data_IF_459039927099
#
_entry.id   IF_459039927099
#
_cell.length_a   1.000
_cell.length_b   1.000
_cell.length_c   1.000
_cell.angle_alpha   90.00
_cell.angle_beta   90.00
_cell.angle_gamma   90.00
#
_symmetry.space_group_name_H-M   'P 1'
#
loop_
_entity.id
_entity.type
_entity.pdbx_description
1 polymer ?
#
# COMPACT_ATOMS: atom_id res chain seq x y z
N UNK A 1 -12.65 -14.42 13.73
CA UNK A 1 -12.11 -13.29 14.18
C UNK A 1 -11.85 -12.22 13.22
N UNK A 2 -12.15 -11.26 13.73
CA UNK A 2 -11.33 -9.64 12.54
C UNK A 2 -10.17 -9.60 12.60
N UNK A 3 -9.46 -9.80 11.50
CA UNK A 3 -8.13 -10.03 10.93
C UNK A 3 -7.47 -8.22 11.11
N UNK A 4 -6.55 -8.24 11.89
CA UNK A 4 -5.52 -6.81 12.07
C UNK A 4 -5.15 -6.17 10.91
N UNK A 5 -5.31 -5.20 10.06
CA UNK A 5 -4.77 -4.82 8.91
C UNK A 5 -4.37 -3.50 8.77
N UNK A 6 -2.48 -4.02 8.58
CA UNK A 6 -2.21 -2.24 7.82
C UNK A 6 -2.05 -2.46 6.06
N UNK A 7 -2.18 -1.33 5.90
CA UNK A 7 -1.84 -0.85 4.03
C UNK A 7 -0.78 -0.07 3.88
N UNK A 8 0.29 -0.53 3.67
CA UNK A 8 1.45 -0.02 3.25
C UNK A 8 1.57 1.03 1.50
N UNK A 9 2.11 1.77 1.24
CA UNK A 9 2.46 2.32 -0.07
C UNK A 9 3.17 3.07 -0.34
N UNK A 10 3.83 2.85 -1.49
CA UNK A 10 5.50 3.58 -1.66
C UNK A 10 5.65 3.99 -3.12
N UNK A 11 4.15 3.75 -3.71
CA UNK A 11 4.00 3.71 -5.23
C UNK A 11 4.72 5.20 -5.28
N UNK A 12 5.31 5.49 -6.69
CA UNK A 12 4.93 4.51 -7.99
C UNK A 12 6.09 2.99 -8.17
N UNK A 13 6.75 3.20 -7.09
CA UNK A 13 7.55 1.66 -7.08
C UNK A 13 6.99 0.76 -6.56
N UNK A 14 7.99 -0.96 -6.67
CA UNK A 14 6.87 -1.68 -6.09
C UNK A 14 7.53 -1.80 -4.23
N UNK A 15 7.04 -2.89 -3.60
CA UNK A 15 7.30 -2.69 -1.97
C UNK A 15 8.58 -2.49 -1.81
N UNK A 16 8.69 -1.56 -1.18
CA UNK A 16 10.63 -0.84 -0.12
C UNK A 16 10.60 -1.89 0.91
N UNK A 17 11.90 -2.29 0.92
CA UNK A 17 12.58 -3.06 1.88
C UNK A 17 12.44 -2.45 3.28
N UNK A 18 12.32 -1.50 3.02
CA UNK A 18 11.47 -0.93 4.76
C UNK A 18 10.11 -1.67 5.10
N UNK A 19 9.26 -1.81 4.29
CA UNK A 19 8.02 -2.18 4.38
C UNK A 19 7.81 -3.46 5.08
N UNK A 20 8.77 -4.61 5.22
CA UNK A 20 8.67 -5.84 5.81
C UNK A 20 9.33 -5.43 7.10
N UNK A 21 10.70 -4.76 6.94
CA UNK A 21 11.13 -4.60 8.09
C UNK A 21 10.37 -3.95 8.98
N UNK A 22 9.45 -3.41 8.94
CA UNK A 22 8.06 -2.77 9.53
C UNK A 22 6.97 -3.67 10.07
N UNK A 23 7.03 -4.39 9.02
CA UNK A 23 5.56 -5.49 9.82
C UNK A 23 6.69 -6.55 10.50
N UNK A 24 7.64 -7.17 10.19
CA UNK A 24 8.58 -7.35 11.13
C UNK A 24 8.14 -7.18 12.78
N UNK A 25 8.96 -5.80 12.52
CA UNK A 25 9.07 -5.07 13.91
C UNK A 25 7.54 -4.58 14.43
N UNK A 26 6.38 -5.14 14.08
CA UNK A 26 5.40 -4.80 14.32
C UNK A 26 4.62 -5.84 14.55
N UNK A 27 5.25 -7.26 14.66
CA UNK A 27 4.35 -8.73 14.66
C UNK A 27 3.65 -9.01 13.43
N UNK A 28 3.44 -8.26 12.35
CA UNK A 28 2.85 -8.11 10.81
C UNK A 28 3.33 -9.17 9.97
N UNK A 29 1.74 -10.39 9.81
CA UNK A 29 2.71 -10.89 8.35
C UNK A 29 2.57 -10.53 7.12
N UNK A 30 3.76 -9.85 6.79
CA UNK A 30 4.14 -9.37 5.25
C UNK A 30 2.98 -9.95 4.37
N UNK A 31 2.12 -9.61 4.08
CA UNK A 31 1.69 -11.08 2.41
C UNK A 31 1.79 -10.30 1.72
N UNK A 32 3.41 -11.20 0.57
CA UNK A 32 2.93 -10.63 -1.14
C UNK A 32 2.28 -10.70 -1.60
N UNK A 33 2.27 -9.73 -2.34
CA UNK A 33 1.22 -9.76 -3.77
C UNK A 33 1.03 -10.49 -4.86
N UNK A 34 2.70 -11.01 -5.14
CA UNK A 34 2.47 -11.72 -5.84
C UNK A 34 1.75 -13.39 -5.71
N UNK A 35 1.84 -13.84 -4.40
CA UNK A 35 1.28 -14.80 -3.68
C UNK A 35 -0.04 -14.53 -4.14
N UNK A 36 -0.85 -13.25 -3.76
CA UNK A 36 -2.09 -12.94 -4.38
C UNK A 36 -2.45 -13.31 -5.48
N UNK A 37 -1.66 -12.53 -6.28
CA UNK A 37 -2.12 -12.45 -7.97
C UNK A 37 -1.56 -13.69 -8.44
N UNK A 38 -0.99 -14.83 -7.63
CA UNK A 38 -0.99 -16.35 -8.40
C UNK A 38 -2.22 -16.71 -7.99
N UNK A 39 -2.97 -16.73 -6.65
CA UNK A 39 -4.05 -17.20 -6.25
C UNK A 39 -5.33 -16.77 -7.15
N UNK A 40 -5.32 -15.77 -7.41
CA UNK A 40 -6.43 -14.99 -8.58
C UNK A 40 -6.15 -15.24 -10.01
N UNK A 41 -4.86 -15.78 -10.14
CA UNK A 41 -4.29 -16.53 -11.53
C UNK A 41 -5.51 -17.77 -12.17
N UNK A 42 -5.36 -18.67 -10.75
CA UNK A 42 -5.63 -19.78 -10.70
C UNK A 42 -7.22 -19.76 -10.44
N UNK A 43 -7.75 -18.91 -10.38
CA UNK A 43 -9.34 -18.63 -10.20
C UNK A 43 -9.92 -18.37 -11.71
N UNK A 44 -11.22 -19.29 -12.18
CA UNK A 44 -11.58 -19.84 -13.13
C UNK A 44 -12.03 -17.89 -13.42
N UNK A 45 -13.27 -17.74 -12.39
CA UNK A 45 -13.81 -16.50 -12.73
C UNK A 45 -13.00 -14.90 -12.30
N UNK A 46 -12.36 -15.07 -11.79
CA UNK A 46 -11.32 -14.00 -11.45
C UNK A 46 -10.49 -13.98 -12.55
N UNK A 47 -10.47 -14.64 -13.51
CA UNK A 47 -9.26 -14.43 -14.65
C UNK A 47 -9.37 -13.55 -15.24
N UNK A 48 -10.65 -13.70 -16.05
CA UNK A 48 -11.31 -12.43 -16.79
C UNK A 48 -11.18 -11.31 -16.25
N UNK A 49 -11.78 -10.93 -15.27
CA UNK A 49 -11.21 -9.23 -14.60
C UNK A 49 -9.94 -9.06 -14.49
N UNK A 50 -8.94 -9.89 -14.60
CA UNK A 50 -7.75 -9.54 -14.75
C UNK A 50 -6.88 -8.85 -15.59
N UNK A 51 -7.74 -9.21 -17.00
CA UNK A 51 -7.47 -8.59 -17.76
C UNK A 51 -8.06 -6.99 -18.82
N UNK A 52 -6.98 -6.27 -18.76
CA UNK A 52 -7.99 -5.02 -19.69
C UNK A 52 -8.23 -3.86 -19.15
N UNK A 53 -8.16 -3.43 -17.88
CA UNK A 53 -7.89 -2.07 -17.57
C UNK A 53 -6.11 -2.05 -16.08
N UNK A 54 -6.14 -0.97 -16.90
CA UNK A 54 -4.85 -0.33 -15.74
C UNK A 54 -5.16 0.40 -14.39
N UNK A 55 -6.85 0.33 -14.19
CA UNK A 55 -7.45 1.13 -13.05
C UNK A 55 -7.60 -0.54 -12.11
N UNK A 56 -7.89 -0.11 -11.26
CA UNK A 56 -8.54 -0.92 -9.96
C UNK A 56 -9.89 -1.10 -9.97
N UNK A 57 -10.09 -2.66 -10.51
CA UNK A 57 -11.43 -3.04 -10.91
C UNK A 57 -11.91 -3.77 -9.39
N UNK A 58 -13.70 -2.87 -8.88
CA UNK A 58 -13.56 -3.09 -7.73
C UNK A 58 -14.41 -4.62 -7.80
N UNK A 59 -15.00 -5.04 -8.97
CA UNK A 59 -15.65 -6.44 -9.11
C UNK A 59 -14.25 -7.94 -8.80
N UNK A 60 -12.87 -7.31 -8.39
CA UNK A 60 -12.16 -8.28 -8.33
C UNK A 60 -12.03 -8.29 -6.29
N UNK A 61 -12.71 -7.54 -5.57
CA UNK A 61 -12.80 -7.27 -4.36
C UNK A 61 -13.43 -8.74 -3.80
N UNK A 62 -14.48 -9.74 -3.95
CA UNK A 62 -14.13 -10.86 -3.24
C UNK A 62 -13.06 -11.88 -3.33
N UNK A 63 -12.82 -11.65 -4.37
CA UNK A 63 -11.54 -12.86 -5.21
C UNK A 63 -9.72 -12.45 -4.39
N UNK A 64 -9.89 -11.42 -4.14
CA UNK A 64 -8.69 -10.64 -3.16
C UNK A 64 -8.88 -11.18 -1.88
N UNK A 65 -10.26 -10.80 -1.45
CA UNK A 65 -10.48 -11.01 -0.03
C UNK A 65 -10.18 -12.74 0.00
N UNK A 66 -10.57 -13.68 -0.81
CA UNK A 66 -10.60 -14.78 -0.51
C UNK A 66 -8.94 -15.47 -0.66
N UNK A 67 -8.73 -14.64 -1.78
CA UNK A 67 -6.75 -15.03 -2.26
C UNK A 67 -6.14 -14.82 -0.87
N UNK A 68 -6.38 -13.91 -0.22
CA UNK A 68 -5.70 -13.36 0.85
C UNK A 68 -6.06 -14.33 2.49
N UNK A 69 -7.62 -14.95 2.11
CA UNK A 69 -7.68 -15.81 3.47
C UNK A 69 -7.15 -17.32 3.30
N UNK A 70 -6.96 -17.65 1.79
CA UNK A 70 -5.87 -19.05 1.47
C UNK A 70 -4.63 -18.62 1.56
N UNK A 71 -4.04 -17.25 1.50
CA UNK A 71 -2.55 -17.18 1.31
C UNK A 71 -2.04 -16.80 2.96
N UNK A 72 -3.00 -16.03 3.37
CA UNK A 72 -2.48 -15.81 5.04
C UNK A 72 -3.19 -16.48 6.11
N UNK A 73 -4.45 -17.44 5.45
CA UNK A 73 -5.03 -17.98 6.51
C UNK A 73 -5.45 -17.47 7.93
N UNK A 74 -5.22 -17.75 9.16
CA UNK A 74 -5.10 -18.00 10.30
C UNK A 74 -4.78 -16.28 10.93
N UNK A 75 -3.66 -15.55 9.93
CA UNK A 75 -2.65 -14.88 10.79
C UNK A 75 -3.41 -13.67 11.36
N UNK A 76 -3.63 -13.35 12.50
CA UNK A 76 -4.58 -12.20 12.75
C UNK A 76 -4.12 -11.07 12.50
N UNK A 77 -2.70 -10.98 12.12
CA UNK A 77 -2.19 -9.58 11.80
C UNK A 77 -1.67 -9.32 10.87
N UNK A 78 -1.70 -8.51 9.72
CA UNK A 78 -1.23 -8.49 8.47
C UNK A 78 -0.63 -6.97 7.47
N UNK A 79 0.58 -7.16 6.97
CA UNK A 79 0.79 -5.96 6.30
C UNK A 79 0.58 -6.22 4.99
N UNK A 80 -0.16 -5.25 3.99
CA UNK A 80 -0.48 -5.62 2.56
C UNK A 80 -0.27 -4.41 2.14
N UNK A 81 0.41 -4.55 0.85
CA UNK A 81 1.37 -3.47 -0.42
C UNK A 81 0.10 -3.25 -0.99
N UNK A 82 0.35 -1.50 -1.89
CA UNK A 82 -0.66 -1.56 -1.78
C UNK A 82 -2.27 -0.49 -1.75
N UNK A 83 -2.03 1.07 -1.91
CA UNK A 83 -3.73 1.34 -1.64
C UNK A 83 -4.74 0.58 -2.08
N UNK A 84 -4.93 -0.38 -3.03
CA UNK A 84 -6.09 -0.91 -3.68
C UNK A 84 -6.54 -1.59 -2.99
N UNK A 85 -5.44 -2.50 -1.59
CA UNK A 85 -6.24 -3.10 -0.63
C UNK A 85 -7.38 -2.31 -0.09
N UNK A 86 -7.31 -1.00 0.19
CA UNK A 86 -8.42 -0.04 1.09
C UNK A 86 -9.74 -0.58 0.20
N UNK A 87 -9.60 -0.29 -1.23
CA UNK A 87 -10.90 -0.91 -1.93
C UNK A 87 -11.42 -2.16 -1.84
N UNK A 88 -10.28 -3.23 -2.06
CA UNK A 88 -10.65 -4.72 -1.44
C UNK A 88 -11.13 -5.12 -0.66
N UNK A 89 -10.44 -4.77 0.57
CA UNK A 89 -11.00 -5.00 1.76
C UNK A 89 -12.26 -4.07 2.11
N UNK A 90 -12.39 -3.46 1.60
CA UNK A 90 -13.40 -2.06 2.70
C UNK A 90 -13.03 -1.14 3.05
N UNK A 91 -11.77 -1.78 4.51
CA UNK A 91 -11.70 -1.60 5.79
C UNK A 91 -9.93 -2.01 5.58
N UNK A 92 -9.65 -0.96 6.59
CA UNK A 92 -8.28 -1.90 7.35
C UNK A 92 -8.11 -0.92 8.92
N UNK A 93 -7.09 -1.50 9.33
CA UNK A 93 -6.77 -0.95 10.98
C UNK A 93 -6.18 0.38 10.83
N UNK A 94 -5.26 0.62 9.84
CA UNK A 94 -4.31 1.75 9.60
C UNK A 94 -3.67 1.95 7.91
N UNK A 95 -3.08 2.65 7.46
CA UNK A 95 -2.57 2.48 6.17
C UNK A 95 -1.19 3.91 6.62
N UNK A 96 0.09 3.15 5.85
CA UNK A 96 1.27 3.97 5.96
C UNK A 96 1.75 4.40 5.05
N UNK A 97 1.68 5.45 4.29
CA UNK A 97 2.39 6.25 3.02
C UNK A 97 3.54 6.71 2.81
N UNK A 98 4.05 6.69 1.94
CA UNK A 98 5.90 7.24 1.35
C UNK A 98 5.86 7.70 0.25
N UNK A 99 6.08 9.15 0.02
CA UNK A 99 5.93 9.45 -1.39
C UNK A 99 7.91 9.62 -1.51
N UNK A 100 8.49 9.13 -1.19
CA UNK A 100 10.14 9.23 -1.83
C UNK A 100 10.14 8.98 -2.86
N UNK A 101 9.46 7.88 -3.56
CA UNK A 101 9.36 7.61 -4.75
C UNK A 101 8.64 8.62 -6.02
N UNK A 102 7.78 9.35 -5.32
CA UNK A 102 7.48 10.34 -6.28
C UNK A 102 8.46 11.68 -6.30
N UNK A 103 8.91 11.89 -5.26
CA UNK A 103 10.23 12.62 -5.70
C UNK A 103 11.35 12.57 -5.99
N UNK A 104 11.78 11.08 -5.54
CA UNK A 104 12.71 10.90 -6.83
C UNK A 104 12.01 11.03 -8.05
N UNK A 105 11.37 10.38 -9.03
CA UNK A 105 10.95 10.86 -9.98
C UNK A 105 11.05 12.21 -10.43
N UNK A 106 10.47 12.78 -9.99
CA UNK A 106 10.65 14.39 -9.89
C UNK A 106 11.75 15.53 -9.98
N UNK A 107 12.73 14.57 -9.43
CA UNK A 107 14.24 15.09 -9.09
C UNK A 107 14.61 14.70 -10.77
N UNK A 108 14.31 13.22 -11.04
CA UNK A 108 14.91 12.58 -12.33
C UNK A 108 14.39 13.63 -13.41
N UNK A 109 13.28 14.17 -13.11
CA UNK A 109 12.91 14.78 -14.14
C UNK A 109 13.30 16.09 -14.34
N UNK A 110 13.56 16.80 -13.63
CA UNK A 110 13.89 17.90 -13.41
C UNK A 110 15.82 17.83 -13.99
N UNK A 111 15.68 17.08 -13.54
CA UNK A 111 17.52 16.84 -14.36
C UNK A 111 17.47 16.32 -15.43
N UNK A 112 16.45 15.84 -15.76
CA UNK A 112 16.23 15.32 -18.00
C UNK A 112 15.45 16.90 -18.18
N UNK A 113 15.32 18.47 -17.68
CA UNK A 113 14.48 19.64 -18.36
C UNK A 113 13.12 19.78 -17.96
N UNK A 114 12.73 18.53 -17.70
CA UNK A 114 11.22 18.84 -17.11
C UNK A 114 10.71 20.38 -16.31
N UNK A 115 9.93 20.96 -16.83
CA UNK A 115 9.20 21.87 -15.92
C UNK A 115 8.85 22.17 -14.60
N UNK A 116 9.35 22.13 -13.69
CA UNK A 116 9.80 22.02 -12.59
C UNK A 116 7.84 22.56 -11.94
N UNK A 117 6.94 23.21 -12.76
CA UNK A 117 5.63 23.04 -12.42
C UNK A 117 5.24 21.60 -12.42
N UNK A 118 6.14 20.85 -13.78
CA UNK A 118 5.18 19.66 -13.87
C UNK A 118 5.35 18.76 -13.03
N UNK A 119 7.02 18.83 -12.14
CA UNK A 119 7.12 17.85 -11.61
C UNK A 119 6.89 18.54 -10.14
N UNK A 120 6.64 19.66 -9.59
CA UNK A 120 5.82 19.70 -8.77
C UNK A 120 3.78 19.54 -8.65
N UNK A 121 3.52 19.95 -9.91
CA UNK A 121 2.21 19.09 -10.04
C UNK A 121 1.95 17.42 -9.95
N UNK A 122 2.75 16.98 -10.36
CA UNK A 122 2.52 15.43 -10.39
C UNK A 122 3.19 14.91 -8.59
N UNK A 123 3.88 15.32 -7.76
CA UNK A 123 4.22 15.16 -6.61
C UNK A 123 2.87 15.56 -5.70
N UNK A 124 2.07 16.72 -5.76
CA UNK A 124 1.10 17.20 -5.37
C UNK A 124 -0.44 16.30 -5.73
N UNK A 125 -0.50 15.90 -7.15
CA UNK A 125 -1.61 15.33 -7.50
C UNK A 125 -1.62 13.77 -7.16
N UNK A 126 -0.40 13.05 -7.18
CA UNK A 126 -0.31 11.78 -6.69
C UNK A 126 0.03 11.36 -4.92
N UNK A 127 0.20 12.37 -4.36
CA UNK A 127 0.28 12.39 -3.31
C UNK A 127 -1.14 12.59 -2.22
N UNK A 128 -1.88 13.49 -2.93
CA UNK A 128 -3.46 13.58 -2.48
C UNK A 128 -4.04 12.97 -2.97
N UNK A 129 -3.88 11.76 -3.86
CA UNK A 129 -4.78 11.07 -4.70
C UNK A 129 -4.51 9.98 -3.40
N UNK A 130 -3.29 9.79 -3.28
CA UNK A 130 -3.37 8.38 -2.01
C UNK A 130 -3.93 8.61 -1.00
N UNK A 131 -3.59 9.86 -0.16
CA UNK A 131 -4.08 10.15 0.90
C UNK A 131 -5.83 10.07 0.73
N UNK A 132 -6.42 10.65 -0.24
CA UNK A 132 -7.55 10.92 -0.44
C UNK A 132 -7.94 9.56 -0.24
N UNK A 133 -7.64 8.44 -0.94
CA UNK A 133 -8.02 6.62 -0.96
C UNK A 133 -7.90 6.25 0.53
N UNK A 134 -7.00 6.89 1.20
CA UNK A 134 -7.14 6.42 2.48
C UNK A 134 -7.95 7.20 3.11
N UNK A 135 -8.65 8.59 3.69
CA UNK A 135 -8.99 8.87 3.97
C UNK A 135 -10.68 8.75 3.90
N UNK A 136 -10.89 8.48 2.56
CA UNK A 136 -12.23 7.74 2.24
C UNK A 136 -12.96 6.59 3.44
N UNK A 137 -11.61 5.98 3.73
CA UNK A 137 -12.38 4.60 5.01
C UNK A 137 -11.12 4.90 6.22
N UNK A 138 -10.56 5.45 6.31
CA UNK A 138 -9.83 5.29 7.89
C UNK A 138 -10.04 6.98 7.99
N UNK A 139 -10.00 6.99 9.27
CA UNK A 139 -9.92 8.43 9.93
C UNK A 139 -8.28 9.00 9.83
N UNK A 140 -8.33 10.09 10.10
CA UNK A 140 -6.70 11.23 9.74
C UNK A 140 -5.89 10.26 11.20
N UNK A 141 -5.79 9.75 12.22
CA UNK A 141 -5.42 9.44 13.44
C UNK A 141 -4.56 7.94 12.94
N UNK A 142 -5.58 7.27 11.78
CA UNK A 142 -5.08 5.94 11.14
C UNK A 142 -4.70 6.16 9.90
N UNK A 143 -3.80 7.13 9.50
CA UNK A 143 -3.05 7.21 8.42
C UNK A 143 -1.30 7.56 8.98
N UNK A 144 -0.59 7.33 8.55
CA UNK A 144 0.94 7.83 8.91
C UNK A 144 0.97 7.81 7.49
N UNK A 145 1.89 9.36 7.17
CA UNK A 145 2.63 9.96 6.07
C UNK A 145 3.85 9.82 6.95
N UNK A 146 5.03 8.94 5.90
CA UNK A 146 6.36 9.18 6.41
C UNK A 146 6.79 10.04 5.57
N UNK A 147 7.78 11.23 6.21
CA UNK A 147 8.65 11.93 5.61
C UNK A 147 9.46 11.46 4.46
N UNK A 148 9.65 12.07 3.30
CA UNK A 148 9.88 11.53 2.13
C UNK A 148 11.30 11.20 2.07
N UNK A 149 12.43 12.08 2.81
CA UNK A 149 13.38 12.08 2.68
C UNK A 149 14.33 11.06 3.83
N UNK A 150 13.48 10.22 4.94
CA UNK A 150 13.99 9.30 5.81
C UNK A 150 14.65 8.15 5.09
N UNK A 151 15.25 7.56 5.71
CA UNK A 151 16.18 6.24 5.68
C UNK A 151 15.18 5.14 5.61
N UNK A 152 15.66 3.95 4.70
CA UNK A 152 14.77 3.27 5.14
C UNK A 152 14.76 2.65 6.57
N UNK A 153 15.70 2.74 7.33
CA UNK A 153 15.18 1.82 8.62
C UNK A 153 14.76 2.77 9.18
N UNK A 154 14.61 4.12 9.20
CA UNK A 154 14.06 4.96 9.74
C UNK A 154 12.41 5.16 9.53
N UNK A 155 12.38 4.80 8.49
CA UNK A 155 10.99 4.48 7.85
C UNK A 155 10.28 3.25 8.57
N UNK A 156 11.11 2.52 8.30
CA UNK A 156 10.82 1.14 9.15
C UNK A 156 10.09 1.45 10.73
N UNK A 157 11.00 1.84 11.50
CA UNK A 157 11.33 2.30 12.93
C UNK A 157 9.80 3.33 13.47
N UNK A 158 9.31 4.18 12.47
CA UNK A 158 8.59 5.33 12.21
C UNK A 158 7.00 4.63 11.79
N UNK A 159 7.20 3.54 11.16
CA UNK A 159 5.77 3.06 10.83
C UNK A 159 5.43 2.14 11.65
N UNK A 160 6.62 1.16 12.33
CA UNK A 160 6.17 0.56 13.65
C UNK A 160 5.84 0.99 14.63
N UNK A 161 6.44 2.00 15.12
CA UNK A 161 5.89 2.89 16.00
C UNK A 161 4.69 3.29 16.33
N UNK A 162 4.07 3.65 14.99
CA UNK A 162 2.89 3.88 15.23
C UNK A 162 1.87 2.45 14.93
N UNK A 163 2.18 1.52 14.10
CA UNK A 163 1.24 0.12 14.22
C UNK A 163 1.53 0.00 15.55
N UNK A 164 2.56 -0.40 16.47
CA UNK A 164 2.32 -0.72 17.99
C UNK A 164 1.19 -0.02 18.71
N UNK A 165 1.26 1.97 18.64
CA UNK A 165 0.04 2.28 19.50
C UNK A 165 -1.14 2.26 18.39
N UNK A 166 -1.58 1.22 17.70
CA UNK A 166 -3.11 1.00 17.44
C UNK A 166 -3.19 -0.32 18.35
N UNK A 167 -2.42 -1.19 19.37
CA UNK A 167 -3.07 -2.17 19.51
C UNK A 167 -2.65 -3.77 18.60
#
# INVERSE_FOLDING_TARGET
>A
MKRFVIVFDNEPADSAPWIASACASSRLTFVDNEAIINELAQNKDARPLLTGNTKENPQLAPFYKAALDKVAGDQPRVGLYSTSWLLYLGQADACVLDFAGLEEQRMLGLATGLDPKIGDNYVAKYSALLQEKASKVLPPERILVLPAKEKDARKAELAAAFIQKLG
#
